data_IF_023666585940
#
_entry.id   IF_023666585940
#
_cell.length_a   1.000
_cell.length_b   1.000
_cell.length_c   1.000
_cell.angle_alpha   90.00
_cell.angle_beta   90.00
_cell.angle_gamma   90.00
#
_symmetry.space_group_name_H-M   'P 1'
#
loop_
_entity.id
_entity.type
_entity.pdbx_description
1 polymer ?
#
# COMPACT_ATOMS: atom_id res chain seq x y z
N UNK A 1 5.28 -5.23 18.52
CA UNK A 1 5.87 -3.83 17.77
C UNK A 1 7.06 -4.13 17.36
N UNK A 2 7.69 -4.33 17.50
CA UNK A 2 9.12 -4.88 17.18
C UNK A 2 9.46 -5.90 16.19
N UNK A 3 8.69 -6.97 16.53
CA UNK A 3 8.13 -8.42 15.45
C UNK A 3 7.42 -7.93 14.44
N UNK A 4 6.64 -7.02 14.47
CA UNK A 4 5.71 -7.16 12.96
C UNK A 4 6.83 -6.14 12.29
N UNK A 5 7.55 -4.86 13.12
CA UNK A 5 8.12 -4.13 12.30
C UNK A 5 9.87 -5.32 11.39
N UNK A 6 10.13 -6.34 11.94
CA UNK A 6 11.24 -7.00 11.55
C UNK A 6 10.50 -7.75 10.65
N UNK A 7 9.22 -8.56 10.94
CA UNK A 7 8.25 -9.08 9.86
C UNK A 7 8.62 -8.39 8.38
N UNK A 8 7.87 -6.88 8.44
CA UNK A 8 7.63 -6.10 7.49
C UNK A 8 8.88 -5.57 6.93
N UNK A 9 9.88 -6.23 7.41
CA UNK A 9 11.27 -5.97 6.81
C UNK A 9 11.41 -7.09 6.08
N UNK A 10 11.22 -8.32 6.62
CA UNK A 10 11.05 -9.90 5.36
C UNK A 10 10.50 -9.97 4.86
N UNK A 11 8.93 -8.91 4.20
CA UNK A 11 8.67 -8.62 3.41
C UNK A 11 9.14 -7.45 1.96
N UNK A 12 10.28 -6.51 2.52
CA UNK A 12 10.88 -5.87 1.90
C UNK A 12 10.42 -4.27 2.15
N UNK A 13 9.47 -4.01 3.19
CA UNK A 13 8.81 -2.39 3.73
C UNK A 13 10.19 -1.98 4.33
N UNK A 14 9.95 -0.83 3.91
CA UNK A 14 11.30 0.46 4.59
C UNK A 14 10.09 0.73 5.76
N UNK A 15 10.51 1.84 6.84
CA UNK A 15 9.73 3.03 7.22
C UNK A 15 9.76 4.06 6.12
N UNK A 16 8.31 4.82 6.31
CA UNK A 16 7.61 5.42 5.51
C UNK A 16 7.09 6.64 6.01
N UNK A 17 7.36 8.05 5.93
CA UNK A 17 6.47 9.43 6.20
C UNK A 17 6.27 10.85 5.26
N UNK A 18 5.44 10.52 4.67
CA UNK A 18 4.87 11.95 4.11
C UNK A 18 3.46 12.85 4.85
N UNK A 19 2.96 13.80 4.30
CA UNK A 19 2.37 14.44 4.63
C UNK A 19 1.54 14.69 6.20
N UNK A 20 2.65 14.32 7.09
CA UNK A 20 1.38 13.59 8.58
C UNK A 20 1.26 12.57 8.58
N UNK A 21 1.60 11.54 8.00
CA UNK A 21 1.48 9.90 7.52
C UNK A 21 3.12 9.42 8.13
N UNK A 22 3.08 8.21 8.99
CA UNK A 22 4.00 7.86 8.99
C UNK A 22 3.53 6.02 8.97
N UNK A 23 4.50 5.19 8.46
CA UNK A 23 4.14 3.83 8.08
C UNK A 23 5.15 3.21 7.68
N UNK A 24 4.91 2.47 6.13
CA UNK A 24 5.86 1.39 5.74
C UNK A 24 5.57 1.34 4.45
N UNK A 25 6.72 1.63 3.10
CA UNK A 25 6.09 1.38 2.19
C UNK A 25 7.36 0.21 1.51
N UNK A 26 6.66 -0.34 0.33
CA UNK A 26 7.52 -1.31 -0.50
C UNK A 26 7.23 -1.09 -2.00
N UNK A 27 8.16 -1.06 -2.48
CA UNK A 27 7.41 -1.14 -4.52
C UNK A 27 8.24 -2.90 -4.85
N UNK A 28 6.75 -3.43 -5.30
CA UNK A 28 6.42 -4.68 -5.89
C UNK A 28 7.01 -4.68 -7.62
N UNK A 29 7.86 -5.01 -8.22
CA UNK A 29 7.87 -5.24 -8.96
C UNK A 29 6.79 -6.45 -9.81
N UNK A 30 6.30 -5.89 -10.83
CA UNK A 30 5.35 -7.11 -11.82
C UNK A 30 6.13 -7.37 -12.94
N UNK A 31 6.86 -8.84 -13.48
CA UNK A 31 7.87 -8.85 -14.85
C UNK A 31 6.42 -9.48 -15.50
N UNK A 32 5.66 -9.13 -16.59
CA UNK A 32 5.41 -9.95 -17.75
C UNK A 32 6.28 -10.49 -18.72
N UNK A 33 6.73 -11.78 -18.78
CA UNK A 33 7.70 -12.75 -19.32
C UNK A 33 6.85 -13.66 -20.91
N UNK A 34 7.30 -13.88 -21.63
CA UNK A 34 7.25 -15.13 -22.47
C UNK A 34 8.76 -15.44 -23.01
N UNK A 35 8.43 -16.78 -23.91
CA UNK A 35 9.50 -17.02 -24.41
C UNK A 35 10.85 -16.39 -25.37
N UNK A 36 10.36 -15.12 -25.42
CA UNK A 36 11.72 -14.61 -26.25
C UNK A 36 11.88 -13.48 -25.02
N UNK A 37 11.86 -13.71 -23.88
CA UNK A 37 12.53 -12.85 -22.72
C UNK A 37 11.17 -11.75 -22.04
N UNK A 38 11.54 -10.60 -21.03
CA UNK A 38 10.49 -9.69 -20.60
C UNK A 38 9.81 -8.77 -21.74
N UNK A 39 8.88 -8.49 -21.79
CA UNK A 39 8.09 -8.25 -22.44
C UNK A 39 7.71 -6.65 -22.02
N UNK A 40 6.99 -6.78 -20.60
CA UNK A 40 7.32 -5.48 -20.01
C UNK A 40 7.05 -6.06 -17.96
N UNK A 41 7.51 -4.45 -17.50
CA UNK A 41 7.72 -4.58 -16.29
C UNK A 41 7.06 -2.90 -15.98
N UNK A 42 6.51 -3.43 -14.63
CA UNK A 42 5.59 -2.41 -14.06
C UNK A 42 5.64 -2.79 -12.31
N UNK A 43 5.95 -1.79 -11.96
CA UNK A 43 5.93 -1.59 -10.60
C UNK A 43 4.40 -1.51 -9.58
N UNK A 44 4.06 -1.44 -8.38
CA UNK A 44 2.98 -0.94 -7.79
C UNK A 44 3.80 -0.54 -6.50
N UNK A 45 3.67 0.59 -6.12
CA UNK A 45 3.70 1.20 -4.73
C UNK A 45 2.57 0.36 -3.45
N UNK A 46 3.64 0.18 -2.52
CA UNK A 46 2.30 -0.32 -1.21
C UNK A 46 3.03 0.68 -0.27
N UNK A 47 2.08 1.24 0.58
CA UNK A 47 1.85 2.23 1.59
C UNK A 47 1.08 1.28 3.08
N UNK A 48 1.39 0.53 3.76
CA UNK A 48 1.02 0.55 5.24
C UNK A 48 0.88 1.80 6.28
N UNK A 49 0.08 2.41 6.07
CA UNK A 49 0.10 3.67 6.73
C UNK A 49 -0.45 3.40 8.61
N UNK A 50 0.37 3.74 9.47
CA UNK A 50 -0.21 3.31 10.89
C UNK A 50 -0.70 4.74 11.82
N UNK A 51 -0.23 6.02 11.16
CA UNK A 51 -0.17 7.15 11.91
C UNK A 51 -1.09 8.25 10.58
N UNK A 52 -2.23 8.79 10.96
CA UNK A 52 -2.58 9.02 9.51
C UNK A 52 -3.81 10.27 10.87
N UNK A 53 -4.56 11.28 9.92
CA UNK A 53 -5.66 12.15 10.16
C UNK A 53 -6.71 11.87 9.50
N UNK A 54 -6.80 10.90 8.74
CA UNK A 54 -8.09 9.94 8.00
C UNK A 54 -8.52 10.68 7.01
N UNK A 55 -9.43 11.35 6.46
CA UNK A 55 -10.02 12.38 5.44
C UNK A 55 -9.05 13.33 5.43
N UNK A 56 -8.23 13.72 5.83
CA UNK A 56 -7.53 14.58 6.05
C UNK A 56 -5.92 14.03 5.19
N UNK A 57 -5.49 13.32 5.64
CA UNK A 57 -4.74 12.67 5.09
C UNK A 57 -5.15 11.52 3.92
N UNK A 58 -6.28 11.67 3.53
CA UNK A 58 -6.60 11.06 2.28
C UNK A 58 -6.67 12.15 1.12
N UNK A 59 -7.29 13.56 1.99
CA UNK A 59 -7.16 14.17 0.76
C UNK A 59 -5.67 15.30 0.30
N UNK A 60 -5.05 15.02 1.77
CA UNK A 60 -3.91 15.25 1.43
C UNK A 60 -2.83 14.49 -0.10
N UNK A 61 -3.29 12.85 0.23
CA UNK A 61 -2.81 11.92 -0.86
C UNK A 61 -3.24 12.60 -2.43
N UNK A 62 -4.85 12.85 -2.19
CA UNK A 62 -5.42 13.01 -3.64
C UNK A 62 -4.90 14.36 -4.05
N UNK A 63 -4.37 15.29 -3.55
CA UNK A 63 -3.56 16.55 -3.56
C UNK A 63 -2.38 16.84 -4.59
N UNK A 64 -1.44 15.94 -3.44
CA UNK A 64 0.14 16.43 -3.45
C UNK A 64 0.79 15.10 -3.90
N UNK A 65 0.12 13.28 -4.05
CA UNK A 65 0.48 12.65 -4.32
C UNK A 65 0.59 12.49 -6.03
N UNK A 66 2.08 12.43 -6.04
CA UNK A 66 2.18 12.70 -8.17
C UNK A 66 2.32 10.80 -8.36
N UNK A 67 1.71 10.51 -9.53
CA UNK A 67 2.03 9.85 -10.60
C UNK A 67 3.31 9.54 -10.66
N UNK A 68 4.57 7.93 -10.42
CA UNK A 68 6.04 7.68 -10.83
C UNK A 68 6.00 6.96 -11.97
N UNK A 69 7.26 7.30 -12.91
CA UNK A 69 7.71 6.47 -13.67
C UNK A 69 7.58 4.64 -13.44
N UNK A 70 6.94 4.23 -14.22
CA UNK A 70 7.14 2.73 -14.43
C UNK A 70 6.01 2.23 -13.37
N UNK A 71 5.90 2.96 -12.19
CA UNK A 71 4.53 3.25 -11.40
C UNK A 71 2.97 2.56 -11.79
N UNK A 72 2.60 1.84 -11.52
CA UNK A 72 0.92 1.44 -12.23
C UNK A 72 0.27 1.72 -11.48
N UNK A 73 0.32 1.09 -10.01
CA UNK A 73 -0.41 1.77 -9.13
C UNK A 73 0.07 2.06 -7.86
N UNK A 74 -0.01 2.85 -6.73
CA UNK A 74 0.03 3.48 -5.81
C UNK A 74 -1.02 2.79 -4.78
N UNK A 75 -0.90 1.98 -3.76
CA UNK A 75 -1.89 1.68 -3.02
C UNK A 75 -1.44 1.88 -1.20
N UNK A 76 -2.83 2.52 -1.03
CA UNK A 76 -2.05 3.28 0.52
C UNK A 76 -3.36 2.71 1.38
N UNK A 77 -2.91 1.65 2.66
CA UNK A 77 -3.24 0.78 3.24
C UNK A 77 -3.43 2.06 4.52
N UNK A 78 -4.61 2.51 4.79
CA UNK A 78 -4.90 3.57 6.24
C UNK A 78 -5.55 2.85 7.45
N UNK A 79 -4.80 2.51 8.29
CA UNK A 79 -4.85 1.38 9.32
C UNK A 79 -6.08 2.28 10.27
N UNK A 80 -6.45 1.20 11.05
CA UNK A 80 -7.80 2.16 12.50
C UNK A 80 -8.32 3.00 12.26
N UNK A 81 -8.82 3.00 10.95
CA UNK A 81 -10.19 3.89 10.52
C UNK A 81 -11.79 3.30 11.26
N UNK A 82 -12.43 4.43 11.36
CA UNK A 82 -13.80 3.85 12.16
C UNK A 82 -14.65 2.97 10.76
N UNK A 83 -14.44 3.55 9.99
CA UNK A 83 -15.38 2.33 8.19
C UNK A 83 -14.06 2.17 7.26
N UNK A 84 -14.85 1.06 6.50
CA UNK A 84 -13.88 0.73 5.41
C UNK A 84 -14.35 1.76 3.89
N UNK A 85 -13.39 2.41 3.22
CA UNK A 85 -13.75 3.23 2.24
C UNK A 85 -12.61 3.63 1.37
N UNK A 86 -12.90 2.99 0.18
CA UNK A 86 -12.03 3.00 -0.87
C UNK A 86 -11.57 4.44 -2.13
N UNK A 87 -11.02 4.98 -2.10
CA UNK A 87 -10.94 6.17 -2.63
C UNK A 87 -9.85 6.10 -3.64
N UNK A 88 -10.18 6.20 -5.11
CA UNK A 88 -9.26 6.48 -6.30
C UNK A 88 -9.33 7.65 -6.62
N UNK A 89 -7.96 7.96 -7.62
CA UNK A 89 -7.64 8.95 -8.30
C UNK A 89 -6.75 8.13 -9.41
N UNK A 90 -6.94 8.92 -10.99
CA UNK A 90 -6.61 8.44 -11.98
C UNK A 90 -5.39 9.46 -12.62
N UNK A 91 -4.29 9.18 -12.55
CA UNK A 91 -3.33 9.78 -12.97
C UNK A 91 -3.45 9.99 -14.55
N UNK A 92 -3.27 11.46 -15.25
CA UNK A 92 -3.14 11.41 -16.63
C UNK A 92 -4.11 10.46 -17.92
N UNK A 93 -5.42 10.63 -17.16
CA UNK A 93 -6.78 9.71 -18.07
C UNK A 93 -6.09 8.41 -17.80
N UNK A 94 -5.34 8.03 -16.93
CA UNK A 94 -5.31 6.44 -16.58
C UNK A 94 -3.58 5.84 -17.13
N UNK A 95 -3.22 6.55 -17.99
CA UNK A 95 -1.59 6.47 -18.73
C UNK A 95 -0.41 6.58 -17.59
N UNK A 96 -0.63 7.32 -16.70
CA UNK A 96 0.77 7.25 -15.21
C UNK A 96 0.22 6.47 -14.17
N UNK A 97 -0.87 5.54 -14.25
CA UNK A 97 -1.03 4.84 -13.26
C UNK A 97 -2.46 5.67 -12.08
N UNK A 98 -2.18 4.51 -11.02
CA UNK A 98 -3.17 5.14 -10.41
C UNK A 98 -3.09 5.56 -8.79
N UNK A 99 -4.01 6.05 -7.86
CA UNK A 99 -4.00 6.28 -6.63
C UNK A 99 -5.33 5.30 -6.07
N UNK A 100 -5.11 4.71 -5.17
CA UNK A 100 -5.71 4.06 -4.12
C UNK A 100 -5.32 4.06 -2.85
N UNK A 101 -6.38 4.48 -2.29
CA UNK A 101 -6.54 4.92 -0.86
C UNK A 101 -7.61 4.35 -0.10
N UNK A 102 -7.55 2.48 0.42
CA UNK A 102 -8.26 2.10 1.76
C UNK A 102 -7.95 2.87 3.08
N UNK A 103 -9.03 3.56 3.18
CA UNK A 103 -9.25 3.43 4.58
C UNK A 103 -9.53 2.01 5.26
N UNK A 104 -8.85 1.64 6.30
CA UNK A 104 -9.60 0.26 6.85
C UNK A 104 -9.96 0.22 8.08
N UNK A 105 -11.07 -0.10 8.27
CA UNK A 105 -12.17 -0.72 9.38
C UNK A 105 -11.11 -2.17 10.05
N UNK A 106 -11.09 -2.34 10.78
CA UNK A 106 -10.51 -3.60 10.96
C UNK A 106 -11.52 -4.81 11.34
N UNK A 107 -11.11 -5.78 10.39
CA UNK A 107 -11.55 -7.19 10.15
C UNK A 107 -13.00 -6.89 8.86
N UNK A 108 -12.83 -5.93 8.14
CA UNK A 108 -13.54 -5.52 7.01
C UNK A 108 -12.79 -6.55 5.89
N UNK A 109 -13.48 -7.22 4.46
CA UNK A 109 -12.70 -7.78 3.77
C UNK A 109 -12.68 -6.54 2.47
N UNK A 110 -11.37 -6.22 1.39
CA UNK A 110 -11.08 -5.81 0.50
C UNK A 110 -10.11 -6.48 -0.58
N UNK A 111 -10.45 -7.06 -1.38
CA UNK A 111 -9.89 -7.87 -2.64
C UNK A 111 -8.53 -7.26 -3.13
N UNK A 112 -8.43 -6.11 -3.36
CA UNK A 112 -7.72 -5.07 -3.87
C UNK A 112 -6.61 -4.98 -2.81
N UNK A 113 -6.82 -5.45 -1.65
CA UNK A 113 -6.24 -5.06 -0.79
C UNK A 113 -5.65 -6.43 0.22
N UNK A 114 -6.15 -7.18 -0.14
CA UNK A 114 -6.10 -8.20 0.85
C UNK A 114 -4.50 -8.62 1.26
N UNK A 115 -4.02 -8.92 0.48
CA UNK A 115 -2.30 -8.93 0.32
C UNK A 115 -1.81 -7.97 1.76
N UNK A 116 -1.93 -6.75 1.61
CA UNK A 116 -1.60 -5.64 2.52
C UNK A 116 -2.79 -5.88 3.93
N UNK A 117 -3.85 -6.03 3.87
CA UNK A 117 -4.89 -6.14 4.71
C UNK A 117 -3.94 -7.72 5.51
N UNK A 118 -3.81 -9.17 4.80
CA UNK A 118 -2.85 -9.62 5.91
C UNK A 118 -1.72 -9.48 6.50
N UNK A 119 -0.87 -8.79 5.58
CA UNK A 119 0.29 -8.19 6.51
C UNK A 119 -0.05 -7.35 7.70
N UNK A 120 -1.11 -6.42 7.41
CA UNK A 120 -1.53 -5.79 8.60
C UNK A 120 -2.11 -6.10 9.41
N UNK A 121 -2.87 -7.38 9.54
CA UNK A 121 -3.64 -8.13 10.75
C UNK A 121 -2.21 -8.93 11.16
N UNK A 122 -1.14 -9.39 10.98
CA UNK A 122 -0.20 -9.65 11.56
C UNK A 122 0.45 -9.15 12.56
N UNK A 123 0.31 -7.76 12.74
CA UNK A 123 0.52 -6.68 14.15
C UNK A 123 -0.09 -6.97 15.35
N UNK A 124 -1.24 -8.01 15.34
CA UNK A 124 -1.83 -8.29 15.96
C UNK A 124 -2.11 -9.77 17.01
N UNK A 125 -1.73 -10.45 15.56
CA UNK A 125 -2.02 -12.17 15.76
C UNK A 125 -0.65 -12.60 16.64
N UNK A 126 0.52 -11.75 16.99
CA UNK A 126 1.23 -12.84 17.88
C UNK A 126 2.28 -14.08 17.39
N UNK A 127 1.52 -14.22 15.90
CA UNK A 127 1.74 -15.41 15.40
C UNK A 127 2.54 -15.20 14.13
N UNK A 128 3.78 -15.28 14.17
CA UNK A 128 4.44 -14.99 13.06
C UNK A 128 4.74 -16.57 12.75
N UNK A 129 3.98 -16.90 11.79
CA UNK A 129 4.33 -18.34 11.48
C UNK A 129 5.45 -18.02 10.14
N UNK A 130 6.40 -18.72 11.01
CA UNK A 130 7.38 -18.74 9.70
C UNK A 130 7.49 -20.20 8.81
N UNK A 131 7.31 -19.65 7.64
CA UNK A 131 7.66 -20.45 6.76
C UNK A 131 8.75 -20.33 6.29
#
# INVERSE_FOLDING_TARGET
MKEWEDFLKGYGFVPWSAGGMQGWYRQTAFVKDCLAGEIARYYADDYIVIRHEGDRSVNWLREHWQSREDVMTHRFLLLDCHETRLTKKVFWLGIRGWLEILQYKEGDAEKRFDDLIYLAQQRRCGRIILQ
#
